data_IF_325566024223
#
_entry.id   IF_325566024223
#
_cell.length_a   1.000
_cell.length_b   1.000
_cell.length_c   1.000
_cell.angle_alpha   90.00
_cell.angle_beta   90.00
_cell.angle_gamma   90.00
#
_symmetry.space_group_name_H-M   'P 1'
#
loop_
_entity.id
_entity.type
_entity.pdbx_description
1 polymer ?
#
# COMPACT_ATOMS: atom_id res chain seq x y z
N UNK A 1 16.75 -16.24 42.20
CA UNK A 1 15.23 -16.67 41.27
C UNK A 1 14.58 -16.03 41.16
N UNK A 2 14.72 -15.51 39.46
CA UNK A 2 14.10 -14.84 38.35
C UNK A 2 12.86 -15.96 38.24
N UNK A 3 11.31 -15.54 39.26
CA UNK A 3 10.19 -15.81 38.74
C UNK A 3 9.72 -15.37 37.60
N UNK A 4 10.27 -15.92 36.43
CA UNK A 4 9.44 -15.79 34.83
C UNK A 4 8.37 -15.75 35.11
N UNK A 5 7.27 -14.94 34.94
CA UNK A 5 5.93 -14.64 35.20
C UNK A 5 5.12 -15.58 33.96
N UNK A 6 4.55 -16.25 34.38
CA UNK A 6 3.58 -16.68 32.87
C UNK A 6 3.17 -16.07 32.46
N UNK A 7 3.02 -15.67 31.14
CA UNK A 7 2.69 -14.80 30.32
C UNK A 7 1.06 -14.46 30.46
N UNK A 8 0.39 -14.04 30.92
CA UNK A 8 -0.77 -13.33 31.63
C UNK A 8 -1.28 -14.11 30.40
N UNK A 9 -2.48 -14.74 30.66
CA UNK A 9 -3.49 -14.80 29.36
C UNK A 9 -4.30 -13.38 28.94
N UNK A 10 -4.99 -13.57 27.49
CA UNK A 10 -5.71 -12.49 26.91
C UNK A 10 -6.50 -12.17 27.89
N UNK A 11 -7.53 -13.20 27.61
CA UNK A 11 -8.70 -13.13 29.01
C UNK A 11 -8.34 -12.71 30.21
N UNK A 12 -7.26 -13.01 31.39
CA UNK A 12 -7.23 -12.72 32.53
C UNK A 12 -6.62 -11.02 32.09
N UNK A 13 -5.91 -10.86 31.14
CA UNK A 13 -5.56 -9.41 30.66
C UNK A 13 -6.28 -8.67 30.29
N UNK A 14 -7.55 -8.73 30.22
CA UNK A 14 -8.70 -8.31 29.58
C UNK A 14 -9.88 -7.87 30.99
N UNK A 15 -9.88 -8.54 31.92
CA UNK A 15 -10.28 -8.77 32.80
C UNK A 15 -9.71 -8.08 33.91
N UNK A 16 -8.88 -7.95 34.03
CA UNK A 16 -7.73 -6.98 34.64
C UNK A 16 -7.55 -5.27 34.40
N UNK A 17 -8.02 -5.45 33.43
CA UNK A 17 -8.18 -3.88 32.38
C UNK A 17 -9.49 -3.38 32.79
N UNK A 18 -10.73 -4.47 32.36
CA UNK A 18 -11.72 -4.11 32.62
C UNK A 18 -12.41 -3.64 33.99
N UNK A 19 -11.89 -4.07 35.08
CA UNK A 19 -11.98 -4.11 36.24
C UNK A 19 -11.06 -2.58 36.85
N UNK A 20 -10.35 -2.27 36.42
CA UNK A 20 -9.63 -0.97 36.46
C UNK A 20 -10.05 0.54 35.66
N UNK A 21 -10.46 0.16 34.64
CA UNK A 21 -11.34 1.11 33.87
C UNK A 21 -12.50 1.31 34.53
N UNK A 22 -13.34 0.55 34.98
CA UNK A 22 -14.76 0.74 35.92
C UNK A 22 -13.95 1.25 36.85
N UNK A 23 -13.14 0.93 38.08
CA UNK A 23 -12.53 1.62 38.65
C UNK A 23 -12.22 3.38 38.85
N UNK A 24 -11.39 3.11 37.85
CA UNK A 24 -10.92 4.94 37.39
C UNK A 24 -12.38 5.80 36.61
N UNK A 25 -13.14 5.19 36.05
CA UNK A 25 -14.09 6.08 34.71
C UNK A 25 -15.38 4.89 35.05
N UNK A 26 -16.34 5.10 35.99
CA UNK A 26 -17.50 4.39 36.00
C UNK A 26 -18.34 4.61 35.26
N UNK A 27 -19.17 3.83 34.68
CA UNK A 27 -20.12 4.07 33.61
C UNK A 27 -21.26 5.00 33.79
N UNK A 28 -22.13 6.10 33.18
CA UNK A 28 -22.76 6.83 33.65
C UNK A 28 -24.25 5.97 33.80
N UNK A 29 -24.91 6.19 34.56
CA UNK A 29 -26.13 5.04 34.57
C UNK A 29 -26.95 5.24 33.70
N UNK A 30 -27.61 3.77 33.69
CA UNK A 30 -28.20 3.05 32.14
C UNK A 30 -27.55 3.45 30.83
N UNK A 31 -26.31 3.05 31.10
CA UNK A 31 -25.41 2.15 29.66
C UNK A 31 -24.83 0.85 30.40
N UNK A 32 -25.08 0.11 29.28
CA UNK A 32 -24.57 -1.12 29.10
C UNK A 32 -23.08 -1.26 29.65
N UNK A 33 -22.84 -1.94 30.82
CA UNK A 33 -21.45 -2.45 31.08
C UNK A 33 -20.80 -3.29 30.02
N UNK A 34 -19.62 -3.44 29.64
CA UNK A 34 -19.07 -4.54 29.65
C UNK A 34 -19.02 -6.00 30.21
N UNK A 35 -19.36 -7.31 29.83
CA UNK A 35 -18.89 -7.73 31.13
C UNK A 35 -17.22 -8.73 30.99
N UNK A 36 -17.25 -9.56 32.26
CA UNK A 36 -16.33 -10.06 32.09
C UNK A 36 -15.83 -11.45 31.19
N UNK A 37 -14.67 -11.96 31.34
CA UNK A 37 -14.38 -13.11 30.35
C UNK A 37 -15.42 -14.25 31.00
N UNK A 38 -15.77 -14.56 32.39
CA UNK A 38 -16.50 -15.83 32.66
C UNK A 38 -17.66 -15.39 32.35
N UNK A 39 -18.72 -14.30 31.14
CA UNK A 39 -19.78 -14.68 31.02
C UNK A 39 -19.70 -14.81 29.63
N UNK A 40 -18.92 -15.04 28.82
CA UNK A 40 -18.13 -14.98 27.54
C UNK A 40 -18.69 -16.92 27.05
N UNK A 41 -19.19 -16.79 25.85
CA UNK A 41 -18.93 -18.04 24.95
C UNK A 41 -17.25 -18.78 25.04
N UNK A 42 -17.19 -20.16 25.27
CA UNK A 42 -15.83 -20.12 25.59
C UNK A 42 -15.13 -19.90 24.42
N UNK A 43 -15.83 -20.05 22.78
CA UNK A 43 -15.54 -19.94 21.73
C UNK A 43 -14.43 -18.91 21.40
N UNK A 44 -15.35 -17.43 22.09
CA UNK A 44 -15.16 -16.29 22.10
C UNK A 44 -14.10 -16.11 22.98
N UNK A 45 -13.90 -16.66 23.89
CA UNK A 45 -12.37 -16.71 24.98
C UNK A 45 -11.35 -17.37 24.20
N UNK A 46 -11.80 -18.53 23.73
CA UNK A 46 -10.38 -18.85 22.78
C UNK A 46 -10.18 -18.03 21.54
N UNK A 47 -11.06 -17.12 20.81
CA UNK A 47 -10.55 -16.17 19.74
C UNK A 47 -10.14 -15.51 20.37
N UNK A 48 -10.10 -14.75 21.49
CA UNK A 48 -9.64 -13.57 22.19
C UNK A 48 -8.17 -13.59 22.38
N UNK A 49 -7.46 -15.29 22.58
CA UNK A 49 -6.29 -15.62 22.52
C UNK A 49 -5.42 -15.83 21.30
N UNK A 50 -6.44 -16.20 20.53
CA UNK A 50 -6.08 -16.61 19.01
C UNK A 50 -5.89 -14.87 18.17
N UNK A 51 -6.47 -13.90 18.89
CA UNK A 51 -6.14 -12.87 18.68
C UNK A 51 -4.93 -11.98 18.61
N UNK A 52 -4.26 -12.36 20.17
CA UNK A 52 -3.35 -11.63 20.79
C UNK A 52 -1.93 -12.43 19.94
N UNK A 53 -2.25 -14.18 20.06
CA UNK A 53 -1.55 -14.41 19.00
C UNK A 53 -1.59 -14.14 17.93
N UNK A 54 -2.29 -13.68 16.84
CA UNK A 54 -2.35 -13.28 15.36
C UNK A 54 -1.27 -11.46 15.54
N UNK A 55 -2.02 -10.71 16.81
CA UNK A 55 -1.39 -9.56 16.76
C UNK A 55 0.48 -9.87 17.53
N UNK A 56 0.92 -10.72 18.15
CA UNK A 56 2.21 -10.82 18.55
C UNK A 56 3.07 -11.10 17.34
N UNK A 57 2.29 -11.89 15.97
CA UNK A 57 2.93 -12.85 15.05
C UNK A 57 3.02 -11.37 14.14
N UNK A 58 2.14 -10.41 14.31
CA UNK A 58 1.60 -8.95 13.57
C UNK A 58 2.86 -8.11 13.51
N UNK A 59 3.64 -8.34 14.64
CA UNK A 59 4.62 -7.62 15.41
C UNK A 59 3.83 -6.31 15.86
N UNK A 60 3.70 -6.43 16.63
CA UNK A 60 2.20 -5.60 17.13
C UNK A 60 3.18 -5.16 18.82
N UNK A 61 3.77 -4.01 19.02
CA UNK A 61 4.41 -4.16 20.37
C UNK A 61 3.49 -4.84 21.49
N UNK A 62 4.26 -5.25 22.75
CA UNK A 62 3.66 -6.14 23.69
C UNK A 62 2.67 -4.76 24.55
N UNK A 63 3.03 -3.51 24.65
CA UNK A 63 2.48 -2.69 25.49
C UNK A 63 1.19 -2.40 24.54
N UNK A 64 0.95 -2.37 23.32
CA UNK A 64 -0.05 -2.27 22.58
C UNK A 64 -0.95 -3.08 23.03
N UNK A 65 -0.61 -3.96 22.52
CA UNK A 65 -1.11 -5.18 22.54
C UNK A 65 -2.28 -5.47 23.73
N UNK A 66 -1.49 -5.83 25.21
CA UNK A 66 -1.58 -5.75 26.33
C UNK A 66 -2.48 -3.98 27.33
N UNK A 67 -2.61 -2.84 26.44
CA UNK A 67 -2.90 -1.57 26.81
C UNK A 67 -4.72 -1.37 26.01
N UNK A 68 -4.55 -1.90 25.15
CA UNK A 68 -5.57 -1.08 24.10
C UNK A 68 -6.10 -2.03 22.82
N UNK A 69 -5.06 -3.26 22.46
CA UNK A 69 -5.85 -4.00 21.28
C UNK A 69 -7.05 -5.10 21.82
N UNK A 70 -6.25 -5.81 23.22
CA UNK A 70 -6.39 -6.39 23.60
C UNK A 70 -7.75 -5.95 24.83
N UNK A 71 -7.94 -5.45 25.47
CA UNK A 71 -9.06 -4.49 25.83
C UNK A 71 -10.23 -4.26 24.97
N UNK A 72 -9.81 -3.32 23.72
CA UNK A 72 -10.92 -2.80 23.05
C UNK A 72 -11.66 -4.80 22.25
N UNK A 73 -10.99 -5.31 22.05
CA UNK A 73 -11.66 -6.46 21.46
C UNK A 73 -12.28 -7.27 22.92
N UNK A 74 -11.42 -7.14 23.60
CA UNK A 74 -12.92 -7.74 24.82
C UNK A 74 -14.16 -6.75 25.23
N UNK A 75 -14.02 -5.33 25.13
CA UNK A 75 -14.93 -4.83 25.31
C UNK A 75 -16.44 -5.24 24.25
N UNK A 76 -15.64 -5.61 22.68
CA UNK A 76 -16.61 -5.29 21.56
C UNK A 76 -17.13 -7.27 22.21
N UNK A 77 -16.46 -8.03 22.45
CA UNK A 77 -17.00 -9.56 23.09
C UNK A 77 -17.89 -9.70 24.24
N UNK A 78 -17.42 -8.76 25.01
CA UNK A 78 -18.24 -7.89 26.39
C UNK A 78 -19.53 -7.57 26.55
N UNK A 79 -19.56 -6.98 25.16
CA UNK A 79 -20.60 -6.00 24.82
C UNK A 79 -21.86 -7.10 23.89
N UNK A 80 -21.13 -7.72 23.66
CA UNK A 80 -22.00 -8.34 22.29
C UNK A 80 -21.80 -10.44 22.76
N UNK A 81 -22.93 -10.64 23.82
CA UNK A 81 -22.44 -12.20 24.23
C UNK A 81 -23.32 -13.40 23.26
N UNK A 82 -22.51 -13.62 22.23
CA UNK A 82 -23.08 -14.39 20.97
C UNK A 82 -21.82 -14.51 20.40
N UNK A 83 -22.03 -16.05 19.87
CA UNK A 83 -20.40 -16.72 19.18
C UNK A 83 -19.90 -15.66 18.10
N UNK A 84 -18.58 -15.78 18.05
CA UNK A 84 -17.94 -14.57 17.02
C UNK A 84 -18.22 -14.77 15.72
N UNK A 85 -18.81 -15.79 15.59
CA UNK A 85 -19.07 -16.27 13.45
C UNK A 85 -20.34 -15.19 13.71
N UNK A 86 -21.20 -14.48 14.35
CA UNK A 86 -22.44 -14.44 14.83
C UNK A 86 -22.44 -12.60 15.14
N UNK A 87 -21.28 -12.54 15.46
CA UNK A 87 -20.89 -10.46 14.94
C UNK A 87 -21.31 -10.09 13.39
N UNK A 88 -21.69 -8.85 13.95
CA UNK A 88 -21.94 -7.90 12.76
C UNK A 88 -20.59 -6.65 13.16
N UNK A 89 -20.00 -6.97 11.80
CA UNK A 89 -19.00 -5.98 12.33
C UNK A 89 -19.15 -4.49 11.78
N UNK A 90 -20.45 -4.28 11.52
CA UNK A 90 -20.54 -2.78 11.64
C UNK A 90 -21.44 -2.28 12.80
N UNK A 91 -22.49 -2.71 13.33
CA UNK A 91 -23.07 -2.53 14.69
C UNK A 91 -22.66 -2.87 15.82
N UNK A 92 -21.53 -4.36 15.74
CA UNK A 92 -21.49 -4.60 17.59
C UNK A 92 -20.13 -4.42 17.78
N UNK A 93 -19.34 -3.96 16.41
CA UNK A 93 -17.84 -2.81 17.21
C UNK A 93 -18.24 -1.60 16.98
N UNK A 94 -19.34 -1.08 16.97
CA UNK A 94 -19.86 0.76 17.04
C UNK A 94 -19.54 0.25 18.50
N UNK A 95 -21.00 -0.82 18.84
CA UNK A 95 -21.43 -0.44 20.39
C UNK A 95 -20.24 -0.09 20.94
N UNK A 96 -18.64 -1.34 21.21
CA UNK A 96 -17.87 -0.71 21.69
C UNK A 96 -17.14 0.70 21.65
N UNK A 97 -17.42 1.58 20.63
CA UNK A 97 -16.85 2.79 20.28
C UNK A 97 -17.53 3.79 21.04
N UNK A 98 -19.21 3.83 20.75
CA UNK A 98 -19.53 4.34 21.55
C UNK A 98 -19.70 4.48 23.28
N UNK A 99 -19.54 3.02 23.52
CA UNK A 99 -18.97 2.77 25.04
C UNK A 99 -17.78 3.48 25.73
N UNK A 100 -17.29 3.79 24.57
CA UNK A 100 -15.85 4.23 25.19
C UNK A 100 -16.01 6.21 24.71
N UNK A 101 -16.88 5.92 23.91
CA UNK A 101 -16.90 7.19 23.61
C UNK A 101 -18.23 8.20 24.75
N UNK A 102 -19.04 7.34 25.52
CA UNK A 102 -19.69 7.76 26.61
C UNK A 102 -18.67 8.45 27.77
N UNK A 103 -17.65 7.91 27.66
CA UNK A 103 -16.61 7.85 28.96
C UNK A 103 -15.83 9.88 28.93
N UNK A 104 -16.41 10.16 27.51
CA UNK A 104 -15.90 11.59 26.77
C UNK A 104 -14.01 11.65 26.85
N UNK A 105 -13.10 10.38 25.88
CA UNK A 105 -11.89 10.35 26.54
C UNK A 105 -11.06 11.40 25.44
N UNK A 106 -10.05 11.59 25.53
CA UNK A 106 -9.18 12.40 24.78
C UNK A 106 -9.15 11.85 23.61
N UNK A 107 -9.32 13.30 22.40
CA UNK A 107 -9.34 12.85 20.83
C UNK A 107 -8.25 11.65 20.32
N UNK A 108 -7.04 11.52 21.06
CA UNK A 108 -5.73 10.71 21.06
C UNK A 108 -6.00 9.38 21.05
N UNK A 109 -6.93 9.50 22.00
CA UNK A 109 -7.73 7.99 23.09
C UNK A 109 -8.48 7.80 21.96
N UNK A 110 -9.27 8.16 21.62
CA UNK A 110 -10.60 7.84 20.80
C UNK A 110 -9.73 7.22 19.56
N UNK A 111 -8.95 8.07 18.95
CA UNK A 111 -8.00 7.33 17.51
C UNK A 111 -7.66 6.36 18.30
N UNK A 112 -7.06 6.17 19.15
CA UNK A 112 -6.26 4.74 19.78
C UNK A 112 -7.13 3.85 19.46
N UNK A 113 -8.59 3.60 20.02
CA UNK A 113 -9.65 2.47 20.14
C UNK A 113 -10.31 2.54 18.92
N UNK A 114 -10.59 3.65 17.67
CA UNK A 114 -10.87 3.01 16.40
C UNK A 114 -9.57 2.20 15.45
N UNK A 115 -8.76 2.63 15.89
CA UNK A 115 -7.20 2.06 15.59
C UNK A 115 -7.72 0.13 16.18
N UNK A 116 -7.65 0.72 17.33
CA UNK A 116 -7.69 -1.22 18.11
C UNK A 116 -8.95 -2.07 17.72
N UNK A 117 -10.08 -0.74 17.41
CA UNK A 117 -11.12 -1.99 16.58
C UNK A 117 -10.77 -2.08 15.73
N UNK A 118 -10.10 -1.13 14.41
CA UNK A 118 -10.02 -1.83 12.69
C UNK A 118 -8.76 -3.08 12.71
N UNK A 119 -8.37 -3.31 13.84
CA UNK A 119 -7.07 -4.38 13.74
C UNK A 119 -8.03 -6.08 14.65
N UNK A 120 -8.97 -5.51 15.19
CA UNK A 120 -9.66 -6.72 16.00
C UNK A 120 -10.90 -6.98 14.64
N UNK A 121 -11.43 -5.97 14.24
CA UNK A 121 -12.64 -6.54 12.76
C UNK A 121 -11.18 -6.85 11.99
N UNK A 122 -9.89 -6.40 11.05
CA UNK A 122 -8.98 -7.31 10.32
C UNK A 122 -9.19 -8.46 10.80
N UNK A 123 -8.48 -9.04 12.33
CA UNK A 123 -8.85 -10.19 12.68
C UNK A 123 -9.93 -11.26 11.90
N UNK A 124 -10.68 -10.53 12.80
CA UNK A 124 -11.97 -11.27 12.38
C UNK A 124 -12.43 -11.76 10.81
N UNK A 125 -12.12 -10.64 9.91
CA UNK A 125 -12.22 -11.19 8.65
C UNK A 125 -11.72 -12.18 7.98
N UNK A 126 -10.76 -12.37 8.83
CA UNK A 126 -9.35 -12.91 8.50
C UNK A 126 -9.90 -14.53 8.93
N UNK A 127 -10.21 -14.02 9.99
CA UNK A 127 -11.00 -15.86 10.51
C UNK A 127 -12.10 -16.15 10.02
N UNK A 128 -12.85 -15.70 9.22
CA UNK A 128 -13.96 -15.94 8.48
C UNK A 128 -13.79 -16.01 6.74
N UNK A 129 -12.19 -16.07 6.41
CA UNK A 129 -12.01 -16.18 4.96
C UNK A 129 -12.35 -15.39 4.31
N UNK A 130 -12.90 -14.09 4.63
CA UNK A 130 -13.09 -12.90 4.07
C UNK A 130 -11.97 -11.43 3.68
N UNK A 131 -11.44 -11.71 2.94
CA UNK A 131 -10.67 -10.50 2.09
C UNK A 131 -10.82 -9.64 3.04
N UNK A 132 -10.35 -8.39 3.12
CA UNK A 132 -10.29 -7.33 3.56
C UNK A 132 -10.34 -6.33 2.15
N UNK A 133 -11.67 -5.54 2.10
CA UNK A 133 -11.44 -5.03 0.61
C UNK A 133 -10.44 -4.14 0.99
N UNK A 134 -9.45 -4.07 -0.18
CA UNK A 134 -8.32 -3.05 -0.17
C UNK A 134 -8.84 -1.51 0.15
N UNK A 135 -7.82 -1.13 1.50
CA UNK A 135 -8.63 0.13 1.64
C UNK A 135 -8.65 0.86 0.54
N UNK A 136 -9.83 2.15 0.44
CA UNK A 136 -9.73 2.61 -0.85
C UNK A 136 -8.28 3.32 -0.88
N UNK A 137 -7.71 3.65 -2.09
CA UNK A 137 -6.43 3.83 -2.63
C UNK A 137 -6.46 5.38 -2.01
N UNK A 138 -5.73 5.85 -1.14
CA UNK A 138 -5.63 7.23 -0.97
C UNK A 138 -5.13 8.17 -2.07
N UNK A 139 -5.51 7.95 -3.24
CA UNK A 139 -5.27 8.91 -4.39
C UNK A 139 -5.80 9.89 -4.28
N UNK A 140 -5.54 11.54 -4.97
CA UNK A 140 -5.96 12.57 -4.53
C UNK A 140 -7.21 12.53 -5.77
N UNK A 141 -8.61 12.94 -5.60
CA UNK A 141 -9.69 13.33 -6.26
C UNK A 141 -9.22 13.59 -7.50
N UNK A 142 -9.31 13.18 -8.61
CA UNK A 142 -8.72 13.14 -10.39
C UNK A 142 -9.99 14.10 -11.06
N UNK A 143 -10.95 14.34 -10.27
CA UNK A 143 -11.97 15.77 -10.68
C UNK A 143 -11.14 17.03 -10.50
N UNK A 144 -10.46 17.22 -10.20
CA UNK A 144 -9.36 18.23 -9.86
C UNK A 144 -8.63 18.61 -11.13
N UNK A 145 -8.59 17.78 -11.91
CA UNK A 145 -7.14 17.86 -13.14
C UNK A 145 -8.64 17.87 -14.54
N UNK A 146 -9.69 17.53 -13.69
CA UNK A 146 -10.54 17.61 -14.99
C UNK A 146 -11.73 18.93 -14.83
N UNK A 147 -10.87 20.02 -13.83
CA UNK A 147 -11.74 21.39 -13.40
C UNK A 147 -11.27 22.42 -14.49
N UNK A 148 -12.14 22.85 -15.19
CA UNK A 148 -11.78 24.07 -16.05
C UNK A 148 -11.77 23.48 -17.45
N UNK A 149 -11.77 22.13 -17.70
CA UNK A 149 -11.57 21.18 -19.35
C UNK A 149 -12.97 21.37 -20.09
N UNK A 150 -13.45 21.65 -20.93
CA UNK A 150 -13.94 21.48 -21.79
C UNK A 150 -14.63 20.42 -21.90
N UNK A 151 -16.17 20.33 -21.65
CA UNK A 151 -16.83 18.40 -21.99
C UNK A 151 -16.54 17.85 -22.80
N UNK A 152 -16.55 18.30 -24.18
CA UNK A 152 -15.86 17.89 -25.43
C UNK A 152 -14.81 17.07 -25.24
N UNK A 153 -13.79 18.02 -24.64
CA UNK A 153 -12.40 17.59 -24.41
C UNK A 153 -12.71 15.71 -23.21
N UNK A 154 -13.05 16.73 -22.12
CA UNK A 154 -13.42 15.31 -21.17
C UNK A 154 -13.74 14.32 -21.69
N UNK A 155 -15.23 14.12 -22.63
CA UNK A 155 -15.86 13.15 -23.18
C UNK A 155 -14.42 12.46 -24.20
N UNK A 156 -13.71 12.72 -24.65
CA UNK A 156 -12.28 12.23 -25.32
C UNK A 156 -11.24 11.74 -24.71
N UNK A 157 -11.32 11.98 -23.81
CA UNK A 157 -10.07 11.93 -22.41
C UNK A 157 -10.67 10.26 -21.60
N UNK A 158 -11.92 10.54 -21.59
CA UNK A 158 -12.39 9.65 -20.83
C UNK A 158 -12.57 8.41 -21.80
N UNK A 159 -12.86 8.29 -23.24
CA UNK A 159 -12.69 7.15 -23.87
C UNK A 159 -11.10 6.82 -24.04
N UNK A 160 -10.10 7.47 -24.18
CA UNK A 160 -8.64 7.18 -24.50
C UNK A 160 -8.58 6.72 -22.79
N UNK A 161 -8.97 7.02 -21.64
CA UNK A 161 -8.90 6.53 -20.65
C UNK A 161 -9.27 4.94 -20.68
N UNK A 162 -10.96 4.27 -21.44
CA UNK A 162 -10.94 3.24 -21.48
C UNK A 162 -9.94 2.66 -22.22
N UNK A 163 -9.82 2.74 -23.25
CA UNK A 163 -8.81 2.13 -24.18
C UNK A 163 -7.54 1.67 -23.16
N UNK A 164 -6.79 2.88 -22.58
CA UNK A 164 -5.68 2.55 -22.00
C UNK A 164 -5.94 1.45 -20.96
N UNK A 165 -6.98 1.56 -19.72
CA UNK A 165 -7.42 0.67 -18.89
C UNK A 165 -7.63 -0.72 -19.61
N UNK A 166 -7.78 -1.44 -20.29
CA UNK A 166 -7.54 -2.77 -20.67
C UNK A 166 -5.99 -3.09 -20.93
N UNK A 167 -5.05 -2.34 -20.89
CA UNK A 167 -4.10 -2.78 -20.45
C UNK A 167 -3.45 -2.46 -19.48
N UNK A 168 -4.04 -2.22 -18.22
CA UNK A 168 -3.71 -1.82 -16.85
C UNK A 168 -3.85 -3.19 -16.20
N UNK A 169 -3.32 -3.41 -14.87
CA UNK A 169 -2.81 -4.52 -13.90
C UNK A 169 -4.05 -3.80 -13.06
N UNK A 170 -5.01 -4.93 -12.81
CA UNK A 170 -6.31 -4.51 -11.94
C UNK A 170 -5.38 -3.87 -10.48
N UNK A 171 -4.55 -4.56 -9.99
CA UNK A 171 -4.15 -3.67 -8.27
C UNK A 171 -3.23 -2.79 -9.05
N UNK A 172 -3.50 -1.72 -10.00
CA UNK A 172 -2.95 -0.06 -10.12
C UNK A 172 -3.95 0.37 -10.92
N UNK A 173 -5.00 -0.21 -11.00
CA UNK A 173 -5.85 0.30 -11.88
C UNK A 173 -6.39 2.14 -10.69
N UNK A 174 -6.61 1.99 -9.82
CA UNK A 174 -6.95 3.35 -9.53
C UNK A 174 -5.85 4.41 -9.35
N UNK A 175 -4.75 4.01 -9.31
CA UNK A 175 -3.22 4.82 -9.28
C UNK A 175 -3.20 5.57 -10.70
N UNK A 176 -3.20 4.31 -11.96
CA UNK A 176 -3.20 4.71 -13.02
C UNK A 176 -4.22 5.93 -14.20
N UNK A 177 -5.33 5.84 -13.39
CA UNK A 177 -6.50 6.66 -13.50
C UNK A 177 -5.94 7.62 -13.14
N UNK A 178 -5.70 8.41 -11.45
CA UNK A 178 -5.40 9.62 -10.82
C UNK A 178 -3.68 9.70 -11.81
N UNK A 179 -2.89 8.79 -12.43
CA UNK A 179 -1.89 9.48 -13.07
C UNK A 179 -1.94 9.94 -14.62
N UNK A 180 -3.23 8.98 -15.33
CA UNK A 180 -3.98 9.44 -16.54
C UNK A 180 -4.31 10.79 -16.27
N UNK A 181 -5.09 11.19 -15.28
CA UNK A 181 -5.54 12.64 -15.32
C UNK A 181 -4.97 13.57 -15.35
N UNK A 182 -3.62 13.17 -14.20
CA UNK A 182 -2.44 14.21 -13.85
C UNK A 182 -1.53 14.60 -14.68
N UNK A 183 -1.33 13.76 -15.97
CA UNK A 183 -0.20 13.66 -17.27
C UNK A 183 -0.53 13.98 -18.10
N UNK A 184 -2.31 13.28 -18.38
CA UNK A 184 -2.58 13.79 -19.97
C UNK A 184 -3.31 15.26 -19.92
N UNK A 185 -3.80 15.72 -18.79
CA UNK A 185 -4.56 16.84 -19.12
C UNK A 185 -3.53 18.19 -19.11
N UNK A 186 -2.01 17.94 -18.32
CA UNK A 186 -1.31 18.92 -17.85
C UNK A 186 -1.40 20.41 -19.21
N UNK A 187 -0.91 20.07 -20.36
CA UNK A 187 -0.96 20.85 -21.37
C UNK A 187 -2.28 21.06 -21.73
N UNK A 188 -3.33 20.36 -21.95
CA UNK A 188 -4.85 20.94 -21.61
C UNK A 188 -5.25 22.02 -21.36
N UNK A 189 -4.84 21.93 -19.53
CA UNK A 189 -5.10 22.74 -18.88
C UNK A 189 -4.56 24.38 -19.19
N UNK A 190 -3.65 24.21 -19.53
CA UNK A 190 -2.49 25.47 -19.87
C UNK A 190 -2.87 26.10 -21.29
N UNK A 191 -3.53 25.19 -21.77
CA UNK A 191 -4.04 25.53 -23.20
C UNK A 191 -5.25 26.46 -22.89
N UNK A 192 -6.03 26.17 -22.33
CA UNK A 192 -7.16 26.55 -21.27
C UNK A 192 -7.07 27.57 -20.99
N UNK A 193 -6.09 27.56 -19.78
CA UNK A 193 -5.64 28.66 -18.97
C UNK A 193 -5.30 30.25 -19.94
N UNK A 194 -4.86 29.75 -21.27
CA UNK A 194 -4.07 30.89 -22.17
C UNK A 194 -5.36 31.01 -23.70
N UNK A 195 -6.50 30.73 -23.20
CA UNK A 195 -7.75 31.04 -24.32
C UNK A 195 -7.64 30.86 -25.41
N UNK A 196 -6.11 29.23 -25.70
CA UNK A 196 -6.33 28.93 -26.62
C UNK A 196 -7.25 27.94 -27.01
N UNK A 197 -7.56 27.19 -26.17
CA UNK A 197 -8.79 25.74 -26.16
C UNK A 197 -9.92 26.46 -25.58
N UNK A 198 -11.39 26.17 -25.99
CA UNK A 198 -12.21 26.81 -25.27
C UNK A 198 -13.50 25.59 -25.66
N UNK A 199 -14.94 26.00 -25.14
CA UNK A 199 -16.13 24.97 -25.51
C UNK A 199 -15.97 24.60 -26.60
N UNK A 200 -15.88 25.08 -27.84
CA UNK A 200 -15.63 25.02 -29.35
C UNK A 200 -14.52 23.74 -29.44
N UNK A 201 -15.08 22.81 -30.13
CA UNK A 201 -14.15 21.67 -30.36
C UNK A 201 -13.22 22.43 -32.12
N UNK A 202 -13.54 23.73 -32.37
CA UNK A 202 -12.93 24.24 -33.90
C UNK A 202 -11.41 24.68 -32.96
N UNK A 203 -11.93 25.07 -31.86
CA UNK A 203 -10.02 26.01 -31.37
C UNK A 203 -8.90 24.63 -31.15
N UNK A 204 -9.28 23.74 -31.70
CA UNK A 204 -8.25 22.18 -31.54
C UNK A 204 -7.59 23.00 -32.80
N UNK A 205 -7.86 23.39 -33.76
CA UNK A 205 -6.98 24.32 -35.12
C UNK A 205 -6.33 25.60 -34.74
N UNK A 206 -6.54 25.94 -33.38
CA UNK A 206 -5.31 26.94 -33.22
C UNK A 206 -4.59 26.96 -32.34
N UNK A 207 -4.42 25.53 -32.16
CA UNK A 207 -3.38 25.15 -31.61
C UNK A 207 -2.13 25.12 -32.38
N UNK A 208 -0.76 26.30 -31.87
CA UNK A 208 0.26 26.02 -32.94
C UNK A 208 1.75 25.83 -32.39
N UNK A 209 2.56 25.48 -33.40
CA UNK A 209 3.93 25.10 -32.16
C UNK A 209 4.41 25.86 -31.38
N UNK A 210 4.25 27.21 -31.22
CA UNK A 210 4.78 28.38 -30.73
C UNK A 210 3.86 28.20 -28.88
N UNK A 211 2.87 27.83 -28.79
CA UNK A 211 1.99 27.51 -27.75
C UNK A 211 2.93 26.42 -27.35
N UNK A 212 3.57 25.42 -27.61
CA UNK A 212 4.33 23.81 -27.27
C UNK A 212 5.37 24.73 -26.55
N UNK A 213 6.34 25.33 -26.90
CA UNK A 213 7.01 25.94 -27.03
C UNK A 213 6.91 26.96 -26.11
N UNK A 214 5.85 27.53 -25.77
CA UNK A 214 5.75 28.77 -24.81
C UNK A 214 5.38 27.67 -23.49
N UNK A 215 4.18 26.51 -23.45
CA UNK A 215 4.32 25.87 -22.47
C UNK A 215 6.01 25.26 -22.18
N UNK A 216 6.78 24.91 -22.76
CA UNK A 216 7.73 24.17 -22.62
C UNK A 216 8.57 25.43 -21.72
N UNK A 217 8.79 25.90 -22.44
CA UNK A 217 9.59 27.66 -21.49
C UNK A 217 9.07 27.74 -20.03
N UNK A 218 7.58 27.78 -20.11
CA UNK A 218 6.87 27.98 -18.80
C UNK A 218 7.14 27.16 -17.85
N UNK A 219 7.21 25.68 -17.94
CA UNK A 219 7.68 24.80 -17.53
C UNK A 219 9.13 24.69 -17.35
N UNK A 220 9.93 24.84 -17.65
CA UNK A 220 11.40 24.97 -17.43
C UNK A 220 11.89 25.80 -15.95
N UNK A 221 11.06 27.44 -16.09
CA UNK A 221 11.02 28.31 -15.51
C UNK A 221 10.30 27.91 -14.13
N UNK A 222 9.34 27.63 -14.31
CA UNK A 222 8.87 26.85 -13.01
C UNK A 222 9.74 25.44 -12.31
N UNK A 223 11.28 25.43 -13.22
CA UNK A 223 11.70 24.18 -12.15
C UNK A 223 11.33 23.08 -12.87
N UNK A 224 10.16 22.68 -13.65
CA UNK A 224 10.58 21.13 -13.99
C UNK A 224 11.51 20.59 -15.02
N UNK A 225 12.14 19.27 -14.55
CA UNK A 225 13.00 18.65 -15.40
C UNK A 225 12.67 18.68 -16.55
N UNK A 226 13.59 18.31 -17.50
CA UNK A 226 13.24 18.56 -19.08
C UNK A 226 12.84 17.02 -19.27
N UNK A 227 13.04 15.86 -18.32
CA UNK A 227 12.51 14.41 -18.69
C UNK A 227 11.03 14.67 -18.45
N UNK A 228 10.33 15.87 -17.23
CA UNK A 228 8.99 15.62 -17.32
C UNK A 228 8.42 16.49 -18.07
N UNK A 229 8.92 17.88 -18.57
CA UNK A 229 7.80 18.27 -19.83
C UNK A 229 8.06 17.70 -21.38
N UNK A 230 9.18 16.47 -21.44
CA UNK A 230 8.80 15.82 -22.47
C UNK A 230 8.12 14.92 -22.31
N UNK A 231 7.78 13.93 -21.38
CA UNK A 231 6.48 13.51 -21.17
C UNK A 231 5.71 13.68 -21.25
N UNK A 232 5.14 14.83 -20.72
CA UNK A 232 3.77 15.83 -21.40
C UNK A 232 3.50 16.09 -22.72
N UNK A 233 4.76 16.40 -23.23
CA UNK A 233 4.74 16.58 -24.44
C UNK A 233 4.73 15.11 -25.35
N UNK A 234 5.05 14.34 -24.73
CA UNK A 234 4.89 12.85 -25.33
C UNK A 234 3.26 12.68 -25.35
N UNK A 235 2.79 12.65 -23.95
CA UNK A 235 1.70 11.96 -23.89
C UNK A 235 0.24 12.72 -24.47
N UNK A 236 0.70 14.21 -24.92
CA UNK A 236 -0.31 15.03 -25.24
C UNK A 236 -0.28 14.96 -26.62
N UNK A 237 1.09 14.43 -27.43
CA UNK A 237 0.96 14.25 -28.82
C UNK A 237 0.63 13.06 -28.99
N UNK A 238 0.51 11.86 -27.66
CA UNK A 238 -0.32 10.75 -27.76
C UNK A 238 -2.14 11.04 -28.03
N UNK A 239 -2.58 12.10 -27.19
CA UNK A 239 -3.90 12.83 -27.03
C UNK A 239 -4.26 13.09 -28.56
N UNK A 240 -3.68 13.63 -29.41
CA UNK A 240 -3.55 14.51 -30.32
C UNK A 240 -3.80 13.48 -31.58
N UNK A 241 -2.72 12.31 -31.71
CA UNK A 241 -2.87 11.38 -32.67
C UNK A 241 -4.00 10.37 -32.24
N UNK A 242 -4.97 10.30 -31.12
CA UNK A 242 -6.22 9.60 -30.84
C UNK A 242 -7.32 10.22 -31.59
N UNK A 243 -7.00 11.90 -31.67
CA UNK A 243 -8.15 12.87 -31.98
C UNK A 243 -7.92 12.94 -33.26
N UNK A 244 -7.16 13.04 -34.17
CA UNK A 244 -7.41 12.51 -35.47
C UNK A 244 -7.38 11.05 -36.13
N UNK A 245 -7.23 10.33 -35.17
CA UNK A 245 -7.85 8.95 -35.04
C UNK A 245 -9.30 8.98 -35.61
N UNK A 246 -10.01 9.59 -34.74
CA UNK A 246 -11.31 10.42 -34.75
C UNK A 246 -12.13 11.52 -35.17
N UNK A 247 -11.07 11.82 -36.14
CA UNK A 247 -11.60 12.72 -37.50
C UNK A 247 -11.62 14.06 -37.43
N UNK A 248 -10.80 14.73 -35.99
CA UNK A 248 -10.97 15.67 -35.21
C UNK A 248 -9.96 16.20 -36.23
N UNK A 249 -9.49 17.67 -36.84
CA UNK A 249 -8.89 18.16 -37.64
C UNK A 249 -7.76 18.67 -36.85
N UNK A 250 -6.59 18.00 -37.05
CA UNK A 250 -5.35 18.35 -36.03
C UNK A 250 -4.10 18.62 -37.23
N UNK A 251 -3.21 19.75 -36.91
CA UNK A 251 -2.34 19.75 -37.73
C UNK A 251 -0.66 18.75 -37.47
N UNK A 252 -0.43 18.04 -38.37
CA UNK A 252 0.35 17.28 -38.32
C UNK A 252 1.58 17.61 -38.29
N UNK A 253 2.29 18.91 -37.84
CA UNK A 253 3.14 19.54 -37.33
C UNK A 253 3.36 19.58 -36.08
N UNK A 254 2.07 19.53 -35.26
CA UNK A 254 1.81 19.92 -33.94
C UNK A 254 2.89 17.80 -33.46
N UNK A 255 2.00 16.40 -34.00
CA UNK A 255 2.48 15.52 -33.92
C UNK A 255 4.13 15.00 -33.90
N UNK A 256 4.95 15.91 -34.61
CA UNK A 256 6.41 15.66 -34.84
C UNK A 256 7.16 16.82 -34.21
N UNK A 257 6.90 17.77 -33.37
CA UNK A 257 7.41 18.07 -32.33
C UNK A 257 8.79 17.75 -31.70
N UNK A 258 9.62 17.86 -31.98
CA UNK A 258 11.14 17.63 -31.22
C UNK A 258 10.92 17.83 -29.33
N UNK A 259 11.21 16.88 -28.75
CA UNK A 259 11.39 16.88 -27.25
C UNK A 259 12.76 17.59 -27.28
N UNK A 260 12.61 18.30 -25.85
CA UNK A 260 13.92 19.06 -25.62
C UNK A 260 15.17 18.18 -25.13
N UNK A 261 16.34 18.23 -25.66
CA UNK A 261 17.69 17.28 -25.47
C UNK A 261 17.44 17.16 -24.18
N UNK A 262 17.65 15.89 -23.87
CA UNK A 262 17.92 15.35 -22.43
C UNK A 262 19.52 15.58 -22.33
N UNK A 263 20.19 15.70 -20.93
CA UNK A 263 21.65 15.63 -20.39
C UNK A 263 21.70 13.63 -20.50
N UNK A 264 22.71 13.38 -21.10
CA UNK A 264 23.03 11.63 -20.97
C UNK A 264 23.15 11.67 -19.40
N UNK A 265 22.77 10.53 -19.31
CA UNK A 265 22.84 9.89 -17.33
C UNK A 265 23.61 8.63 -17.84
N UNK A 266 24.78 8.84 -16.96
CA UNK A 266 25.54 7.34 -16.75
C UNK A 266 24.87 6.36 -16.21
N UNK A 267 24.98 5.13 -16.93
CA UNK A 267 24.30 4.13 -16.38
C UNK A 267 24.06 3.92 -14.31
N UNK A 268 23.23 3.61 -13.68
CA UNK A 268 23.11 3.76 -12.08
C UNK A 268 23.46 2.02 -12.07
N UNK A 269 24.54 1.48 -11.58
CA UNK A 269 24.58 0.23 -11.39
C UNK A 269 25.23 0.15 -9.49
N UNK A 270 24.97 -0.92 -8.74
CA UNK A 270 25.58 -1.26 -8.12
C UNK A 270 26.87 -2.24 -8.13
N UNK A 271 28.29 -1.66 -7.77
CA UNK A 271 29.36 -2.53 -7.46
C UNK A 271 29.02 -3.35 -6.77
N UNK A 272 30.07 -5.10 -6.74
CA UNK A 272 29.73 -6.12 -6.21
C UNK A 272 30.06 -6.05 -5.16
N UNK A 273 31.01 -5.13 -4.57
CA UNK A 273 31.47 -4.36 -3.44
C UNK A 273 30.43 -3.87 -2.42
N UNK A 274 29.69 -3.10 -3.15
CA UNK A 274 28.09 -2.28 -2.73
C UNK A 274 27.48 -3.43 -2.34
N UNK A 275 27.03 -3.98 -3.15
CA UNK A 275 26.20 -5.24 -3.17
C UNK A 275 26.30 -6.26 -1.95
N UNK A 276 27.69 -6.74 -1.91
CA UNK A 276 27.93 -6.88 -0.52
C UNK A 276 27.83 -6.99 0.49
N UNK A 277 28.07 -5.10 0.87
CA UNK A 277 27.94 -4.34 1.77
C UNK A 277 26.41 -4.70 2.27
N UNK A 278 25.26 -4.60 1.13
CA UNK A 278 23.97 -4.33 1.42
C UNK A 278 23.49 -5.68 2.38
N UNK A 279 23.91 -6.66 0.87
CA UNK A 279 23.82 -8.10 1.81
C UNK A 279 24.29 -8.45 3.25
N UNK A 280 25.49 -7.91 3.68
CA UNK A 280 26.35 -8.32 4.44
C UNK A 280 25.37 -7.35 5.96
N UNK A 281 24.84 -5.61 5.63
CA UNK A 281 23.84 -5.13 6.51
C UNK A 281 22.70 -6.03 7.06
N UNK A 282 21.78 -6.54 5.68
CA UNK A 282 20.82 -7.17 6.09
C UNK A 282 20.56 -8.73 6.55
N UNK A 283 21.80 -9.30 6.42
CA UNK A 283 21.87 -10.61 7.12
C UNK A 283 22.76 -10.09 8.79
N UNK A 284 23.09 -9.44 9.13
CA UNK A 284 23.79 -9.29 10.21
C UNK A 284 22.27 -8.21 11.02
N UNK A 285 21.68 -7.91 10.54
CA UNK A 285 19.90 -7.62 10.97
C UNK A 285 19.53 -8.30 11.14
N UNK A 286 19.22 -9.80 10.08
CA UNK A 286 18.90 -10.89 10.71
C UNK A 286 19.38 -11.97 12.18
N UNK A 287 20.23 -11.78 12.59
CA UNK A 287 21.16 -12.19 13.53
C UNK A 287 20.48 -11.29 14.84
N UNK A 288 20.80 -10.25 14.41
CA UNK A 288 20.62 -9.41 16.06
C UNK A 288 19.10 -9.12 15.81
N UNK A 289 18.08 -9.47 15.31
CA UNK A 289 16.84 -9.83 16.04
C UNK A 289 16.27 -10.37 17.07
N UNK A 290 16.03 -9.06 18.10
CA UNK A 290 15.75 -9.19 19.52
C UNK A 290 14.07 -9.70 19.99
N UNK A 291 13.29 -9.44 18.66
CA UNK A 291 12.05 -9.93 18.86
C UNK A 291 11.29 -10.82 17.34
N UNK A 292 10.68 -11.79 17.59
CA UNK A 292 10.31 -12.42 16.64
C UNK A 292 9.49 -11.53 15.11
N UNK A 293 8.73 -10.68 15.67
CA UNK A 293 8.47 -9.26 15.03
C UNK A 293 9.59 -8.92 14.03
N UNK A 294 10.30 -8.55 14.55
CA UNK A 294 12.02 -7.72 14.23
C UNK A 294 11.99 -8.48 13.37
N UNK A 295 12.27 -10.22 13.66
CA UNK A 295 12.95 -11.42 12.77
C UNK A 295 12.15 -11.61 11.62
N UNK A 296 10.57 -11.23 11.75
CA UNK A 296 10.18 -11.60 10.42
C UNK A 296 10.35 -10.30 9.43
N UNK A 297 10.27 -9.28 10.07
CA UNK A 297 10.64 -7.75 8.88
C UNK A 297 11.46 -7.99 8.62
N UNK A 298 13.14 -8.30 9.06
CA UNK A 298 14.07 -8.11 8.43
C UNK A 298 14.17 -9.36 7.56
N UNK A 299 13.67 -11.02 7.76
CA UNK A 299 13.90 -11.52 6.75
C UNK A 299 12.63 -11.33 5.58
N UNK A 300 11.81 -10.42 5.74
CA UNK A 300 11.10 -9.78 4.67
C UNK A 300 12.09 -9.16 3.88
N UNK A 301 12.71 -8.11 4.40
CA UNK A 301 13.96 -7.13 3.77
C UNK A 301 14.57 -7.98 3.06
N UNK A 302 15.39 -9.12 3.37
CA UNK A 302 16.18 -9.96 3.14
C UNK A 302 15.81 -10.57 1.66
N UNK A 303 15.06 -11.41 1.85
CA UNK A 303 13.87 -12.28 0.78
C UNK A 303 14.01 -11.40 -0.34
N UNK A 304 12.79 -10.20 -0.29
CA UNK A 304 12.39 -8.83 -0.96
C UNK A 304 14.36 -8.35 -1.65
N UNK A 305 15.29 -8.26 -0.87
CA UNK A 305 16.41 -7.78 -1.70
C UNK A 305 16.76 -8.66 -2.44
N UNK A 306 17.02 -10.11 -2.02
CA UNK A 306 17.09 -11.52 -3.19
C UNK A 306 16.77 -11.51 -4.46
N UNK A 307 15.24 -11.31 -4.40
CA UNK A 307 14.73 -11.69 -5.26
C UNK A 307 14.59 -10.00 -6.34
N UNK A 308 14.84 -9.01 -5.95
CA UNK A 308 15.33 -7.55 -6.80
C UNK A 308 16.47 -8.19 -7.29
N UNK A 309 17.50 -8.56 -6.88
CA UNK A 309 19.01 -8.69 -7.24
C UNK A 309 19.24 -9.37 -7.87
N UNK A 310 18.81 -10.77 -7.39
CA UNK A 310 19.55 -11.88 -7.85
C UNK A 310 18.34 -12.46 -9.10
N UNK A 311 16.76 -12.53 -8.86
CA UNK A 311 15.73 -12.59 -9.21
C UNK A 311 15.73 -11.94 -10.41
N UNK A 312 16.40 -10.43 -10.51
CA UNK A 312 15.92 -9.33 -11.07
C UNK A 312 14.03 -9.30 -11.32
N UNK A 313 13.46 -9.38 -10.38
CA UNK A 313 12.37 -9.05 -10.44
C UNK A 313 12.25 -7.51 -10.32
N UNK A 314 11.39 -6.96 -10.81
CA UNK A 314 10.91 -5.19 -10.96
C UNK A 314 10.18 -5.41 -9.21
N UNK A 315 10.39 -3.62 -8.60
CA UNK A 315 9.41 -3.81 -7.52
C UNK A 315 8.25 -4.07 -7.33
N UNK A 316 7.65 -3.51 -8.74
CA UNK A 316 6.17 -4.06 -8.44
C UNK A 316 5.63 -5.55 -8.75
N UNK A 317 6.63 -6.08 -9.27
CA UNK A 317 7.07 -7.63 -9.80
C UNK A 317 6.34 -8.53 -8.03
N UNK A 318 7.74 -7.87 -7.18
CA UNK A 318 7.41 -8.07 -6.21
C UNK A 318 6.26 -7.76 -4.86
N UNK A 319 6.02 -6.59 -5.27
CA UNK A 319 4.57 -6.14 -4.85
C UNK A 319 3.64 -7.00 -5.02
N UNK A 320 3.19 -7.26 -6.26
CA UNK A 320 2.38 -8.37 -6.70
C UNK A 320 2.18 -9.61 -6.87
N UNK A 321 3.68 -10.21 -6.42
CA UNK A 321 3.98 -11.37 -6.03
C UNK A 321 2.92 -12.54 -5.26
N UNK A 322 2.39 -13.33 -5.61
CA UNK A 322 1.35 -14.38 -4.97
C UNK A 322 2.26 -15.60 -4.53
N UNK A 323 1.23 -16.34 -3.40
CA UNK A 323 2.43 -17.57 -2.92
C UNK A 323 1.81 -18.64 -3.96
N UNK A 324 0.76 -18.74 -4.79
CA UNK A 324 0.51 -19.58 -6.08
C UNK A 324 1.64 -19.74 -7.04
N UNK A 325 2.36 -18.36 -6.69
CA UNK A 325 3.10 -18.36 -8.09
C UNK A 325 4.66 -18.80 -7.61
N UNK A 326 4.55 -19.32 -6.72
CA UNK A 326 5.89 -20.19 -6.05
C UNK A 326 5.86 -21.51 -6.17
N UNK A 327 6.86 -22.03 -7.07
CA UNK A 327 7.09 -23.68 -7.00
C UNK A 327 8.47 -23.47 -6.03
N UNK A 328 8.18 -24.10 -4.73
CA UNK A 328 9.60 -23.67 -4.25
C UNK A 328 10.40 -24.95 -4.46
N UNK A 329 10.02 -26.42 -4.80
CA UNK A 329 10.80 -27.64 -4.99
C UNK A 329 11.28 -27.18 -6.16
N UNK A 330 10.81 -27.07 -7.36
CA UNK A 330 11.40 -26.38 -8.46
C UNK A 330 11.82 -25.02 -8.87
N UNK A 331 11.99 -24.27 -7.73
CA UNK A 331 13.13 -23.05 -7.54
C UNK A 331 12.20 -22.44 -8.30
N UNK A 332 11.23 -22.75 -8.83
CA UNK A 332 10.34 -21.75 -9.60
C UNK A 332 9.76 -20.66 -9.28
N UNK A 333 9.43 -18.92 -9.79
CA UNK A 333 8.79 -18.29 -9.43
C UNK A 333 7.88 -17.95 -10.67
N UNK A 334 6.72 -17.81 -10.87
CA UNK A 334 5.99 -17.37 -12.34
C UNK A 334 6.00 -15.86 -11.79
N UNK A 335 6.14 -14.67 -12.69
CA UNK A 335 6.00 -13.43 -12.74
C UNK A 335 5.19 -13.06 -13.69
N UNK A 336 3.61 -12.80 -12.76
CA UNK A 336 2.43 -12.80 -13.98
C UNK A 336 2.17 -11.34 -14.32
N UNK A 337 1.75 -11.67 -15.32
CA UNK A 337 1.24 -9.82 -16.14
C UNK A 337 2.43 -9.14 -16.16
N UNK A 338 3.79 -9.31 -16.60
CA UNK A 338 5.12 -8.71 -16.90
C UNK A 338 4.66 -7.85 -17.70
N UNK A 339 5.88 -6.92 -18.25
CA UNK A 339 6.04 -6.08 -19.48
C UNK A 339 4.90 -6.42 -20.41
N UNK A 340 4.17 -5.94 -21.00
CA UNK A 340 3.42 -6.00 -21.96
C UNK A 340 2.23 -7.17 -21.91
N UNK A 341 1.97 -7.31 -20.29
CA UNK A 341 0.96 -8.44 -19.90
C UNK A 341 1.66 -9.99 -20.33
N UNK A 342 2.35 -9.71 -20.71
CA UNK A 342 3.36 -11.42 -20.71
C UNK A 342 3.99 -11.91 -19.25
N UNK A 343 3.64 -13.20 -19.21
CA UNK A 343 4.32 -14.03 -18.18
C UNK A 343 5.48 -14.57 -18.47
N UNK A 344 6.28 -14.80 -17.38
CA UNK A 344 7.37 -15.29 -17.45
C UNK A 344 7.68 -15.66 -15.82
N UNK A 345 8.19 -16.71 -15.97
CA UNK A 345 9.51 -17.27 -15.01
C UNK A 345 10.51 -17.07 -14.90
N UNK A 346 11.11 -17.39 -13.62
CA UNK A 346 12.81 -17.42 -13.00
C UNK A 346 13.12 -17.96 -12.24
N UNK A 347 14.09 -18.30 -12.25
CA UNK A 347 14.44 -19.71 -11.22
C UNK A 347 15.58 -19.03 -10.12
N UNK A 348 15.42 -19.82 -8.87
CA UNK A 348 16.16 -18.94 -7.66
C UNK A 348 17.09 -19.61 -7.06
N UNK A 349 18.51 -18.74 -7.27
CA UNK A 349 19.52 -19.30 -6.51
C UNK A 349 19.47 -19.89 -5.23
N UNK A 350 20.42 -20.66 -4.35
CA UNK A 350 20.38 -21.24 -3.01
C UNK A 350 19.81 -19.96 -2.04
N UNK A 351 20.72 -19.42 -2.53
CA UNK A 351 21.00 -17.96 -1.37
C UNK A 351 19.32 -17.44 -1.50
N UNK A 352 18.60 -17.20 -2.59
CA UNK A 352 17.21 -16.21 -2.88
C UNK A 352 16.03 -17.50 -2.20
N UNK A 353 16.22 -18.77 -2.47
CA UNK A 353 15.22 -19.88 -2.24
C UNK A 353 15.47 -19.99 -0.62
N UNK A 354 16.95 -19.88 0.04
CA UNK A 354 17.05 -20.13 1.57
C UNK A 354 16.32 -18.79 2.59
N UNK A 355 16.29 -17.35 1.54
CA UNK A 355 16.09 -16.27 2.42
C UNK A 355 14.52 -16.31 2.56
N UNK A 356 14.07 -16.59 0.98
CA UNK A 356 12.43 -16.18 0.68
C UNK A 356 12.02 -17.67 1.49
N UNK A 357 12.14 -18.93 1.63
CA UNK A 357 11.64 -19.83 2.49
C UNK A 357 11.68 -19.57 3.92
N UNK A 358 12.55 -19.08 4.66
CA UNK A 358 12.94 -18.82 6.25
C UNK A 358 12.36 -17.74 5.93
N UNK A 359 12.04 -16.26 5.31
CA UNK A 359 10.71 -15.33 5.21
C UNK A 359 9.11 -16.11 5.29
N UNK A 360 9.03 -17.15 4.29
CA UNK A 360 7.33 -18.07 4.59
C UNK A 360 7.21 -18.11 5.78
N UNK A 361 8.48 -18.91 6.63
CA UNK A 361 8.05 -20.00 7.89
C UNK A 361 7.49 -18.77 8.86
N UNK A 362 8.13 -17.20 8.95
CA UNK A 362 7.79 -16.38 9.58
C UNK A 362 6.26 -15.86 8.85
N UNK A 363 6.41 -15.52 7.64
CA UNK A 363 5.19 -14.31 7.07
C UNK A 363 3.62 -14.62 7.97
N UNK A 364 3.51 -15.76 8.50
CA UNK A 364 2.40 -15.40 9.17
C UNK A 364 1.14 -15.25 8.45
N UNK A 365 -0.07 -15.73 8.95
CA UNK A 365 -1.49 -15.34 8.07
C UNK A 365 -1.52 -14.14 8.00
N UNK A 366 -2.08 -13.43 6.51
CA UNK A 366 -2.88 -12.15 6.10
C UNK A 366 -4.26 -12.47 5.39
N UNK A 367 -4.81 -11.23 5.60
CA UNK A 367 -5.86 -10.97 4.54
C UNK A 367 -5.84 -11.05 2.84
N UNK A 368 -4.55 -11.52 2.55
CA UNK A 368 -4.30 -11.84 1.10
C UNK A 368 -3.33 -12.73 1.19
N UNK A 369 -3.47 -13.83 0.04
CA UNK A 369 -2.27 -14.45 -0.42
C UNK A 369 -1.15 -13.75 -1.24
N UNK A 370 -0.54 -12.59 -1.22
CA UNK A 370 0.49 -12.08 -1.51
C UNK A 370 1.55 -12.77 -0.85
N UNK A 371 3.00 -12.87 -1.24
CA UNK A 371 3.99 -13.82 -0.49
C UNK A 371 4.64 -12.61 0.47
N UNK A 372 4.89 -11.19 0.27
CA UNK A 372 5.13 -10.22 1.17
C UNK A 372 3.89 -9.56 1.99
N UNK A 373 3.57 -9.90 3.09
CA UNK A 373 3.12 -8.93 4.23
C UNK A 373 4.08 -8.51 5.36
N UNK A 374 3.24 -7.15 5.61
CA UNK A 374 4.06 -6.60 6.46
C UNK A 374 2.68 -6.09 7.29
N UNK A 375 2.85 -6.27 8.68
CA UNK A 375 1.70 -6.33 9.69
C UNK A 375 0.59 -6.90 9.11
N UNK A 376 0.23 -7.66 8.66
CA UNK A 376 -0.81 -8.65 8.02
C UNK A 376 -1.39 -7.87 6.72
N UNK A 377 -0.94 -6.96 5.82
CA UNK A 377 -1.22 -6.31 4.79
C UNK A 377 -0.22 -6.93 3.49
N UNK A 378 -0.54 -6.56 2.51
CA UNK A 378 0.05 -6.81 1.52
C UNK A 378 1.38 -5.54 1.26
N UNK A 379 2.23 -5.64 0.75
CA UNK A 379 3.35 -4.19 1.19
C UNK A 379 3.55 -4.02 -0.13
N UNK A 380 3.77 -2.54 -0.28
CA UNK A 380 3.51 -1.45 -1.05
C UNK A 380 5.04 -1.18 -1.72
N UNK A 381 5.25 -1.48 -3.10
CA UNK A 381 6.67 -0.97 -3.78
C UNK A 381 7.09 0.84 -2.79
N UNK A 382 6.46 1.27 -2.57
CA UNK A 382 7.14 2.20 -1.36
C UNK A 382 7.40 1.94 -0.27
N UNK A 383 7.06 1.17 0.43
CA UNK A 383 7.48 0.41 1.64
C UNK A 383 8.95 -0.27 1.02
N UNK A 384 9.27 -1.14 0.02
CA UNK A 384 10.15 -1.81 -0.44
C UNK A 384 11.32 -0.57 -0.63
N UNK A 385 11.11 0.01 -1.44
CA UNK A 385 11.68 1.43 -1.61
C UNK A 385 12.47 1.55 -0.50
N UNK A 386 11.67 2.13 0.22
CA UNK A 386 12.28 2.81 1.68
C UNK A 386 12.30 2.01 2.44
N UNK A 387 12.67 0.85 2.80
CA UNK A 387 13.31 -0.63 3.18
C UNK A 387 14.97 -0.90 2.46
N UNK A 388 14.88 -0.75 0.92
CA UNK A 388 16.23 -0.75 0.41
C UNK A 388 17.13 0.45 0.64
N UNK A 389 16.07 1.61 0.58
CA UNK A 389 17.20 2.94 0.96
C UNK A 389 17.70 3.17 2.88
N UNK A 390 16.86 3.20 3.26
CA UNK A 390 17.52 2.45 4.93
C UNK A 390 18.67 1.80 4.98
N UNK A 391 18.44 0.36 4.08
CA UNK A 391 19.42 -0.43 4.30
C UNK A 391 20.69 0.01 3.42
N UNK A 392 20.43 0.66 2.31
CA UNK A 392 21.70 1.78 1.68
C UNK A 392 22.15 2.59 2.71
N UNK A 393 21.24 3.37 3.31
CA UNK A 393 21.63 4.63 4.18
C UNK A 393 22.96 3.89 5.42
N UNK A 394 22.66 2.56 5.63
CA UNK A 394 23.18 2.12 6.96
C UNK A 394 24.65 1.68 6.34
N UNK A 395 24.87 0.80 4.74
CA UNK A 395 25.55 0.40 4.76
C UNK A 395 26.36 1.50 3.73
N UNK A 396 25.92 2.65 3.62
CA UNK A 396 27.14 3.88 3.11
C UNK A 396 26.88 3.75 1.49
N UNK A 397 25.57 3.21 1.37
CA UNK A 397 25.19 2.61 -0.78
C UNK A 397 24.34 3.25 -0.99
N UNK A 398 24.19 4.78 -2.22
CA UNK A 398 23.01 4.74 -2.82
C UNK A 398 22.41 3.79 -3.34
N UNK A 399 21.38 3.48 -3.05
CA UNK A 399 20.80 2.28 -3.90
C UNK A 399 19.25 2.31 -4.07
N UNK A 400 18.80 1.94 -5.05
CA UNK A 400 17.04 2.38 -5.01
C UNK A 400 17.28 0.65 -5.90
N UNK A 401 15.84 0.10 -5.93
CA UNK A 401 14.88 -1.19 -6.39
C UNK A 401 15.52 -1.72 -7.99
N UNK A 402 15.77 -0.55 -8.35
CA UNK A 402 16.16 -0.54 -10.19
C UNK A 402 17.43 -0.63 -10.08
N UNK A 403 18.41 -0.06 -9.43
CA UNK A 403 19.88 -0.23 -9.33
C UNK A 403 20.20 -1.63 -9.05
#
# INVERSE_FOLDING_TARGET
>A
MNKTKSPTSAAARYDKALKRAQALHPVPSGCRAPQPTTAWPEENVTLLERYRDWLEAGGAAQSVIDNHRIPMAGHVLGLNLKPHCQLDLDTDLEKALTYIQTKQPSPSWQENCRHSLHWFRRFLLQERGLAEPRGKTIYGHAERYQAGLPDWLLAQLDKLLTLRQASWRESRRAVSIYQFWQKYTRIWRWLVENEIINDDEESLTHIKRDHLYAYMDAMLAQGYAIGSVNLDLYNFQGCLRFLQQRGFKIATVLLSLPGLKKPDSLPRFLTDEQVRKLRDDLMERVETADTPARLRDRRLDLAAFYLLWQGGLRVCEVEDLTLADLNLPERRVLIRRSKGLKDRAIYLTDAALAALSAYLELRGQGSSDCVFLYRHKPISKDLVRCRMKAAGKRAGVKVTPHM
#
